data_IF_432741015140
#
_entry.id   IF_432741015140
#
_cell.length_a   1.000
_cell.length_b   1.000
_cell.length_c   1.000
_cell.angle_alpha   90.00
_cell.angle_beta   90.00
_cell.angle_gamma   90.00
#
_symmetry.space_group_name_H-M   'P 1'
#
loop_
_entity.id
_entity.type
_entity.pdbx_description
1 polymer ?
#
# COMPACT_ATOMS: atom_id res chain seq x y z
N UNK A 1 -3.79 -5.66 14.72
CA UNK A 1 -5.36 -5.36 13.69
C UNK A 1 -6.56 -5.23 14.30
N UNK A 2 -6.94 -6.61 15.35
CA UNK A 2 -8.23 -6.13 15.30
C UNK A 2 -7.87 -5.15 16.68
N UNK A 3 -7.24 -4.50 17.49
CA UNK A 3 -6.79 -3.92 18.30
C UNK A 3 -7.59 -2.41 17.42
N UNK A 4 -6.39 -2.06 16.32
CA UNK A 4 -6.49 -0.89 15.67
C UNK A 4 -8.25 -0.80 15.31
N UNK A 5 -8.99 -1.83 14.98
CA UNK A 5 -10.31 -1.63 14.26
C UNK A 5 -11.48 -1.32 15.27
N UNK A 6 -10.96 -1.94 16.58
CA UNK A 6 -11.54 -1.52 17.69
C UNK A 6 -11.72 -0.33 18.89
N UNK A 7 -10.33 0.23 18.42
CA UNK A 7 -9.88 0.93 19.60
C UNK A 7 -10.12 2.74 18.42
N UNK A 8 -9.52 2.22 17.07
CA UNK A 8 -9.26 3.27 16.08
C UNK A 8 -10.78 3.20 15.39
N UNK A 9 -11.17 2.55 15.36
CA UNK A 9 -12.45 2.70 14.38
C UNK A 9 -12.09 2.17 12.59
N UNK A 10 -10.67 1.70 12.29
CA UNK A 10 -9.80 1.39 11.21
C UNK A 10 -10.90 0.45 10.49
N UNK A 11 -11.47 1.73 9.64
CA UNK A 11 -12.49 0.58 8.49
C UNK A 11 -11.93 -0.07 7.05
N UNK A 12 -10.03 0.36 6.73
CA UNK A 12 -9.30 0.17 5.62
C UNK A 12 -8.24 -0.10 5.93
N UNK A 13 -7.48 -1.50 5.90
CA UNK A 13 -6.43 -2.09 6.02
C UNK A 13 -5.51 -2.06 4.79
N UNK A 14 -4.21 -1.60 4.61
CA UNK A 14 -3.52 -1.67 3.13
C UNK A 14 -2.05 -2.45 4.09
N UNK A 15 -1.89 -3.57 3.02
CA UNK A 15 -0.96 -4.91 3.83
C UNK A 15 0.35 -4.43 2.35
N UNK A 16 1.47 -4.07 2.59
CA UNK A 16 2.93 -4.39 1.67
C UNK A 16 4.27 -4.56 2.32
N UNK A 17 4.57 -5.87 1.99
CA UNK A 17 4.05 -7.11 1.19
C UNK A 17 4.19 -8.18 1.83
N UNK A 18 3.08 -8.95 1.21
CA UNK A 18 2.86 -10.55 1.90
C UNK A 18 4.31 -11.54 1.78
N UNK A 19 4.61 -11.14 0.83
CA UNK A 19 6.44 -11.66 0.62
C UNK A 19 7.22 -12.08 1.32
N UNK A 20 7.40 -10.47 1.84
CA UNK A 20 8.69 -9.94 2.86
C UNK A 20 7.84 -10.75 4.71
N UNK A 21 6.40 -10.33 4.49
CA UNK A 21 6.01 -10.45 6.03
C UNK A 21 6.20 -11.80 6.40
N UNK A 22 5.96 -12.62 5.71
CA UNK A 22 6.10 -14.13 5.93
C UNK A 22 7.56 -15.14 6.37
N UNK A 23 8.53 -14.47 6.01
CA UNK A 23 9.95 -14.77 6.60
C UNK A 23 10.41 -15.56 5.07
N UNK A 24 12.01 -15.67 5.11
CA UNK A 24 12.65 -16.74 4.34
C UNK A 24 12.68 -18.23 4.66
N UNK A 25 12.12 -18.35 6.00
CA UNK A 25 11.95 -19.81 6.18
C UNK A 25 10.79 -20.31 7.41
N UNK A 26 9.93 -21.12 6.86
CA UNK A 26 8.75 -21.06 7.89
C UNK A 26 9.22 -22.23 8.50
N UNK A 27 9.08 -22.36 9.70
CA UNK A 27 9.70 -23.63 10.65
C UNK A 27 7.74 -24.38 10.48
N UNK A 28 8.06 -25.48 9.66
CA UNK A 28 7.03 -26.33 9.57
C UNK A 28 6.01 -26.44 8.77
N UNK A 29 6.14 -25.92 7.36
CA UNK A 29 5.40 -25.64 6.47
C UNK A 29 6.27 -24.91 4.74
N UNK A 30 5.72 -25.18 4.08
CA UNK A 30 6.39 -24.44 2.47
C UNK A 30 5.88 -23.12 2.64
N UNK A 31 6.63 -22.17 2.25
CA UNK A 31 6.10 -20.53 2.23
C UNK A 31 4.79 -20.48 1.65
N UNK A 32 4.21 -21.27 0.52
CA UNK A 32 3.23 -21.27 -0.14
C UNK A 32 2.22 -21.69 0.73
N UNK A 33 2.37 -22.67 1.94
CA UNK A 33 1.36 -22.87 2.88
C UNK A 33 0.94 -21.71 3.35
N UNK A 34 1.84 -21.63 4.31
CA UNK A 34 1.75 -20.28 5.33
C UNK A 34 1.32 -18.83 4.84
N UNK A 35 1.63 -19.00 3.59
CA UNK A 35 0.69 -17.70 2.54
C UNK A 35 -0.99 -18.03 2.61
N UNK A 36 -1.28 -19.48 1.91
CA UNK A 36 -2.61 -19.49 2.08
C UNK A 36 -3.31 -19.39 3.24
N UNK A 37 -2.65 -20.21 4.50
CA UNK A 37 -2.96 -19.58 5.20
C UNK A 37 -3.59 -18.51 6.57
N UNK A 38 -2.25 -17.07 5.92
CA UNK A 38 -2.59 -15.88 5.85
C UNK A 38 -3.84 -15.23 5.20
N UNK A 39 -4.23 -15.63 3.45
CA UNK A 39 -5.14 -15.25 3.02
C UNK A 39 -6.08 -15.42 3.29
N UNK A 40 -6.23 -17.13 4.08
CA UNK A 40 -7.82 -17.43 4.65
C UNK A 40 -8.13 -16.64 5.93
N UNK A 41 -6.91 -16.56 6.45
CA UNK A 41 -7.16 -15.70 7.66
C UNK A 41 -7.77 -13.88 7.63
N UNK A 42 -6.70 -13.38 6.53
CA UNK A 42 -7.28 -12.00 6.27
C UNK A 42 -8.80 -12.13 5.69
N UNK A 43 -9.16 -12.99 4.60
CA UNK A 43 -10.16 -12.64 4.16
C UNK A 43 -11.36 -13.14 5.45
N UNK A 44 -11.09 -14.11 6.42
CA UNK A 44 -11.85 -14.23 7.68
C UNK A 44 -12.03 -12.88 8.93
N UNK A 45 -11.34 -12.26 8.85
CA UNK A 45 -10.95 -11.08 9.36
C UNK A 45 -11.58 -9.69 8.34
N UNK A 46 -11.26 -9.39 7.60
CA UNK A 46 -12.29 -8.28 6.52
C UNK A 46 -13.76 -8.72 7.00
N UNK A 47 -13.97 -10.46 6.88
CA UNK A 47 -15.74 -10.43 6.64
C UNK A 47 -15.86 -10.06 8.58
N UNK A 48 -15.47 -11.10 9.29
CA UNK A 48 -15.71 -10.82 10.67
C UNK A 48 -15.94 -9.78 11.53
N UNK A 49 -14.90 -8.66 10.75
CA UNK A 49 -14.69 -7.10 11.35
C UNK A 49 -15.21 -6.16 10.94
N UNK A 50 -15.57 -6.47 9.48
CA UNK A 50 -16.57 -5.54 8.29
C UNK A 50 -15.53 -4.29 7.92
N UNK A 51 -14.39 -4.52 7.53
CA UNK A 51 -13.11 -3.96 7.08
C UNK A 51 -12.59 -4.30 5.79
N UNK A 52 -12.11 -3.14 4.92
CA UNK A 52 -11.42 -3.47 3.45
C UNK A 52 -9.77 -3.91 4.04
N UNK A 53 -9.62 -4.78 3.15
CA UNK A 53 -8.21 -5.22 3.16
C UNK A 53 -7.71 -4.91 1.50
N UNK A 54 -6.68 -4.37 1.57
CA UNK A 54 -5.95 -4.26 0.32
C UNK A 54 -4.72 -4.59 0.82
N UNK A 55 -4.17 -5.83 -0.07
CA UNK A 55 -3.14 -6.47 -0.18
C UNK A 55 -2.24 -6.40 -1.27
N UNK A 56 -1.19 -5.95 -1.11
CA UNK A 56 0.06 -5.70 -2.26
C UNK A 56 1.03 -7.07 -3.01
N UNK A 57 0.98 -7.87 -3.92
CA UNK A 57 1.59 -9.22 -3.73
C UNK A 57 2.25 -8.81 -5.37
N UNK A 58 3.67 -9.15 -4.83
CA UNK A 58 4.73 -8.66 -6.60
C UNK A 58 3.68 -10.18 -7.19
N UNK A 59 4.00 -9.88 -8.97
CA UNK A 59 3.96 -10.77 -9.83
C UNK A 59 5.27 -11.40 -9.94
N UNK A 60 4.87 -12.88 -10.80
CA UNK A 60 6.31 -13.57 -10.88
C UNK A 60 7.36 -13.13 -11.55
N UNK A 61 8.71 -13.78 -11.64
CA UNK A 61 9.63 -12.93 -12.91
C UNK A 61 8.87 -13.92 -14.42
N UNK A 62 8.00 -13.10 -14.67
CA UNK A 62 7.76 -13.45 -16.18
C UNK A 62 8.49 -13.39 -17.33
N UNK A 63 8.46 -13.57 -18.63
CA UNK A 63 9.51 -13.32 -19.87
C UNK A 63 9.15 -11.76 -19.84
N UNK A 64 10.18 -11.20 -20.21
CA UNK A 64 10.44 -10.17 -21.02
C UNK A 64 9.15 -10.04 -22.60
N UNK A 65 7.95 -9.01 -22.19
CA UNK A 65 7.22 -9.04 -23.32
C UNK A 65 5.73 -9.17 -22.72
N UNK A 66 5.36 -9.95 -21.75
CA UNK A 66 4.17 -10.49 -21.52
C UNK A 66 3.80 -9.81 -20.40
N UNK A 67 2.42 -9.24 -21.13
CA UNK A 67 1.03 -8.39 -20.20
C UNK A 67 1.00 -9.47 -18.81
N UNK A 68 0.91 -8.50 -18.04
CA UNK A 68 0.24 -9.53 -16.32
C UNK A 68 -1.18 -9.94 -16.42
N UNK A 69 -1.10 -11.30 -15.80
CA UNK A 69 -2.39 -11.94 -16.04
C UNK A 69 -2.98 -12.07 -14.35
N UNK A 70 -4.11 -12.81 -13.97
CA UNK A 70 -4.48 -13.52 -12.47
C UNK A 70 -3.64 -14.63 -12.67
N UNK A 71 -2.83 -14.99 -13.48
CA UNK A 71 -1.96 -15.97 -13.56
C UNK A 71 -0.45 -15.66 -13.09
N UNK A 72 0.04 -14.64 -13.41
CA UNK A 72 0.79 -14.02 -13.07
C UNK A 72 1.23 -13.54 -11.50
N UNK A 73 0.45 -13.70 -10.51
CA UNK A 73 0.57 -13.45 -9.51
C UNK A 73 1.10 -14.69 -8.10
N UNK A 74 2.46 -13.58 -7.97
CA UNK A 74 3.47 -15.00 -7.39
C UNK A 74 2.80 -15.16 -5.77
N UNK A 75 2.91 -16.66 -5.46
CA UNK A 75 2.52 -17.17 -4.13
C UNK A 75 1.65 -18.55 -4.33
N UNK A 76 0.95 -18.43 -4.08
CA UNK A 76 -0.58 -19.12 -4.17
C UNK A 76 -1.61 -18.20 -4.83
N UNK A 77 -2.77 -19.23 -5.97
CA UNK A 77 -4.01 -18.69 -6.69
C UNK A 77 -4.46 -18.63 -6.03
N UNK A 78 -4.60 -19.25 -4.44
CA UNK A 78 -5.61 -18.43 -3.64
C UNK A 78 -6.26 -16.88 -3.14
N UNK A 79 -4.60 -16.33 -3.19
CA UNK A 79 -4.76 -14.80 -3.39
C UNK A 79 -6.03 -14.15 -4.31
N UNK A 80 -6.26 -14.36 -5.63
CA UNK A 80 -6.88 -14.40 -6.89
C UNK A 80 -8.45 -15.01 -6.29
N UNK A 81 -8.23 -16.35 -6.31
CA UNK A 81 -9.40 -16.58 -5.51
C UNK A 81 -10.19 -16.14 -4.43
N UNK A 82 -9.49 -16.01 -3.39
CA UNK A 82 -10.17 -15.16 -1.82
C UNK A 82 -10.49 -13.77 -2.51
N UNK A 83 -9.46 -13.05 -3.67
CA UNK A 83 -10.21 -11.73 -3.53
C UNK A 83 -11.63 -11.41 -4.14
N UNK A 84 -12.26 -10.40 -3.43
CA UNK A 84 -13.08 -9.61 -3.80
C UNK A 84 -13.21 -8.87 -5.56
N UNK A 85 -11.30 -8.13 -5.54
CA UNK A 85 -11.67 -7.56 -6.45
C UNK A 85 -9.76 -7.76 -6.82
N UNK A 86 -9.04 -7.87 -8.30
CA UNK A 86 -7.91 -7.74 -8.50
C UNK A 86 -7.82 -6.92 -9.18
N UNK A 87 -6.59 -6.17 -8.66
CA UNK A 87 -6.34 -4.91 -10.04
C UNK A 87 -4.85 -5.54 -10.49
N UNK A 88 -4.00 -4.99 -11.04
CA UNK A 88 -2.89 -5.11 -11.77
C UNK A 88 -2.29 -3.95 -12.22
N UNK A 89 -1.13 -3.16 -12.09
CA UNK A 89 -0.64 -2.23 -12.47
C UNK A 89 0.40 -2.45 -13.29
N UNK A 90 0.26 -2.06 -14.58
CA UNK A 90 1.36 -2.83 -15.58
C UNK A 90 1.82 -1.45 -16.70
N UNK A 91 2.60 -1.49 -17.25
CA UNK A 91 3.23 -0.68 -18.18
C UNK A 91 2.55 -0.72 -19.50
N UNK A 92 2.27 0.25 -20.48
CA UNK A 92 1.98 0.03 -21.95
C UNK A 92 3.16 -0.38 -22.92
N UNK A 93 2.61 -1.40 -23.60
CA UNK A 93 3.18 -1.86 -24.31
C UNK A 93 3.98 -0.69 -25.74
N UNK A 94 2.29 -0.32 -25.80
CA UNK A 94 2.13 1.21 -26.87
C UNK A 94 3.05 2.27 -26.72
N UNK A 95 2.96 2.72 -24.96
CA UNK A 95 3.46 3.93 -24.89
C UNK A 95 4.25 3.70 -23.64
N UNK A 96 5.50 3.92 -23.50
CA UNK A 96 6.31 3.63 -22.02
C UNK A 96 6.07 4.92 -20.70
N UNK A 97 5.53 5.79 -21.54
CA UNK A 97 5.46 6.82 -20.56
C UNK A 97 3.69 6.49 -19.88
N UNK A 98 2.92 5.75 -20.20
CA UNK A 98 1.65 5.29 -19.73
C UNK A 98 2.07 4.16 -19.19
N UNK A 99 1.37 3.93 -18.18
CA UNK A 99 0.73 2.58 -17.24
C UNK A 99 -0.86 2.76 -17.08
N UNK A 100 -1.11 1.37 -16.80
CA UNK A 100 -2.44 0.81 -16.87
C UNK A 100 -3.18 0.45 -15.36
N UNK A 101 -4.30 0.76 -14.69
CA UNK A 101 -5.07 -0.25 -13.64
C UNK A 101 -5.47 -1.04 -14.48
N UNK A 102 -5.25 -2.17 -14.41
CA UNK A 102 -6.51 -3.40 -14.77
C UNK A 102 -7.11 -4.07 -13.92
N UNK A 103 -9.16 -3.83 -13.81
CA UNK A 103 -9.48 -4.33 -13.36
C UNK A 103 -9.97 -6.05 -13.68
N UNK A 104 -9.08 -7.16 -12.93
CA UNK A 104 -8.80 -8.37 -13.98
C UNK A 104 -10.21 -9.20 -13.13
N UNK A 105 -10.77 -8.54 -11.86
CA UNK A 105 -11.89 -9.59 -10.98
C UNK A 105 -12.78 -8.48 -10.82
N UNK A 106 -13.75 -8.61 -10.59
CA UNK A 106 -15.09 -7.83 -9.86
C UNK A 106 -15.76 -9.17 -9.23
N UNK A 107 -16.03 -9.23 -7.95
CA UNK A 107 -16.87 -9.68 -7.28
C UNK A 107 -18.59 -9.51 -7.08
N UNK A 108 -18.54 -8.32 -7.15
CA UNK A 108 -19.50 -7.39 -7.13
C UNK A 108 -20.67 -7.27 -8.43
N UNK A 109 -20.16 -7.13 -9.84
CA UNK A 109 -20.89 -6.93 -10.79
C UNK A 109 -20.59 -7.73 -11.46
N UNK A 110 -19.23 -8.20 -11.61
CA UNK A 110 -18.10 -8.64 -12.87
C UNK A 110 -17.81 -7.99 -13.63
N UNK A 111 -17.94 -6.53 -13.90
CA UNK A 111 -17.61 -6.01 -14.56
C UNK A 111 -15.79 -5.53 -14.81
N UNK A 112 -15.35 -5.36 -16.07
CA UNK A 112 -13.70 -5.19 -16.31
C UNK A 112 -13.48 -4.30 -16.56
N UNK A 113 -12.12 -3.82 -16.67
CA UNK A 113 -11.49 -2.63 -17.09
C UNK A 113 -10.42 -2.10 -16.68
N UNK A 114 -9.51 -1.21 -17.87
CA UNK A 114 -8.30 -0.74 -17.49
C UNK A 114 -8.50 1.35 -17.55
N UNK A 115 -8.02 1.41 -16.47
CA UNK A 115 -7.65 2.53 -16.26
C UNK A 115 -6.58 3.07 -16.69
N UNK A 116 -6.18 4.14 -17.97
CA UNK A 116 -4.90 4.64 -18.49
C UNK A 116 -4.18 5.66 -17.35
N UNK A 117 -3.04 5.85 -16.96
CA UNK A 117 -2.76 7.07 -15.86
C UNK A 117 -0.98 6.76 -16.69
N UNK A 118 -0.99 8.61 -16.50
CA UNK A 118 1.04 8.59 -16.50
C UNK A 118 0.96 8.90 -14.94
N UNK A 119 2.83 8.71 -14.58
CA UNK A 119 3.29 9.49 -13.66
C UNK A 119 3.85 10.88 -13.91
N UNK A 120 3.16 12.12 -13.06
CA UNK A 120 3.62 13.22 -12.95
C UNK A 120 4.98 13.46 -11.99
N UNK A 121 6.31 13.36 -12.56
CA UNK A 121 7.75 12.90 -11.72
C UNK A 121 7.67 14.35 -10.88
N UNK A 122 7.55 15.45 -11.23
CA UNK A 122 7.67 16.82 -10.54
C UNK A 122 6.62 16.33 -9.30
N UNK A 123 5.54 16.49 -9.17
CA UNK A 123 4.36 16.12 -8.39
C UNK A 123 4.58 15.05 -7.59
N UNK A 124 5.42 13.70 -7.80
CA UNK A 124 5.12 12.19 -7.83
C UNK A 124 3.53 11.65 -7.51
N UNK A 125 3.09 12.33 -8.19
CA UNK A 125 1.58 12.14 -8.18
C UNK A 125 1.27 11.29 -9.90
N UNK A 126 0.35 10.21 -10.05
CA UNK A 126 -0.73 9.35 -10.67
C UNK A 126 -1.61 10.70 -11.22
N UNK A 127 -1.69 11.09 -12.30
CA UNK A 127 -2.59 11.30 -13.21
C UNK A 127 -3.32 10.57 -14.09
N UNK A 128 -4.96 10.53 -14.25
CA UNK A 128 -5.17 10.58 -15.90
C UNK A 128 -4.88 11.00 -16.80
N UNK A 129 -5.07 10.28 -17.83
CA UNK A 129 -4.47 10.95 -19.56
C UNK A 129 -5.91 11.73 -19.98
N UNK A 130 -5.55 13.02 -20.32
CA UNK A 130 -6.65 13.55 -20.91
C UNK A 130 -7.10 13.04 -22.34
N UNK A 131 -7.98 13.02 -22.74
CA UNK A 131 -8.66 13.18 -23.92
C UNK A 131 -7.53 13.20 -25.34
N UNK A 132 -6.83 14.22 -25.38
CA UNK A 132 -5.68 14.18 -26.59
C UNK A 132 -5.15 13.21 -26.27
N UNK A 133 -4.17 12.89 -24.92
CA UNK A 133 -3.51 11.65 -24.60
C UNK A 133 -4.38 10.60 -24.79
N UNK A 134 -5.72 10.17 -24.20
CA UNK A 134 -6.40 9.02 -24.74
C UNK A 134 -6.50 8.87 -26.36
N UNK A 135 -6.67 9.73 -27.35
CA UNK A 135 -6.24 9.17 -28.38
C UNK A 135 -5.21 8.97 -28.79
N UNK A 136 -3.84 9.73 -28.27
CA UNK A 136 -2.86 8.82 -28.96
C UNK A 136 -2.72 8.02 -28.72
N UNK A 137 -2.51 7.11 -27.75
CA UNK A 137 -2.27 6.24 -26.91
C UNK A 137 -3.19 4.93 -27.96
N UNK A 138 -4.64 5.15 -28.28
CA UNK A 138 -5.54 4.70 -28.68
C UNK A 138 -4.99 4.51 -30.33
N UNK A 139 -4.35 4.88 -30.65
CA UNK A 139 -3.31 5.24 -32.27
C UNK A 139 -2.22 5.03 -32.27
N UNK A 140 -1.61 4.66 -31.03
CA UNK A 140 -0.17 3.85 -30.68
C UNK A 140 -0.73 2.02 -30.71
N UNK A 141 -1.74 2.00 -30.07
CA UNK A 141 -2.30 0.62 -29.67
C UNK A 141 -2.73 0.39 -30.85
N UNK A 142 -3.44 0.75 -31.80
CA UNK A 142 -3.48 0.49 -33.34
C UNK A 142 -2.59 0.01 -34.25
N UNK A 143 -1.24 1.02 -33.98
CA UNK A 143 -0.16 0.88 -34.85
C UNK A 143 0.48 -0.63 -34.37
N UNK A 144 0.51 -0.54 -33.55
CA UNK A 144 0.99 -2.07 -32.81
C UNK A 144 0.37 -3.12 -33.15
N UNK A 145 -0.74 -2.99 -33.17
CA UNK A 145 -1.78 -4.49 -33.73
C UNK A 145 -1.78 -4.38 -35.16
N UNK A 146 -1.18 -3.71 -35.88
CA UNK A 146 -1.19 -3.38 -37.74
C UNK A 146 0.46 -3.59 -37.89
N UNK A 147 1.10 -4.15 -36.54
CA UNK A 147 2.89 -4.55 -37.07
C UNK A 147 3.56 -3.07 -37.48
N UNK A 148 2.90 -2.11 -37.07
CA UNK A 148 3.86 -0.74 -37.30
C UNK A 148 4.33 -0.20 -36.19
N UNK A 149 5.32 0.78 -36.17
CA UNK A 149 5.95 1.20 -35.20
C UNK A 149 4.83 2.44 -34.56
N UNK A 150 4.90 2.22 -33.01
CA UNK A 150 3.95 3.87 -32.38
C UNK A 150 4.60 5.04 -32.58
N UNK A 151 3.54 5.95 -32.88
CA UNK A 151 4.09 7.34 -32.65
C UNK A 151 4.87 7.53 -31.54
N UNK A 152 5.23 8.96 -31.31
CA UNK A 152 6.33 9.06 -30.13
C UNK A 152 4.53 9.82 -29.55
N UNK A 153 4.64 9.93 -28.19
CA UNK A 153 3.57 10.34 -27.20
C UNK A 153 3.90 11.65 -26.69
N UNK A 154 3.29 12.19 -27.27
CA UNK A 154 3.27 13.89 -26.76
C UNK A 154 2.29 14.28 -25.63
N UNK A 155 2.99 14.67 -24.36
CA UNK A 155 2.11 14.99 -22.97
C UNK A 155 1.68 15.83 -23.16
N UNK A 156 0.31 16.07 -23.29
CA UNK A 156 -0.46 17.21 -23.33
C UNK A 156 -0.04 18.64 -22.35
N UNK A 157 0.66 18.55 -21.69
CA UNK A 157 1.14 19.76 -20.43
C UNK A 157 2.49 19.17 -20.29
N UNK A 158 3.15 20.54 -20.46
CA UNK A 158 4.20 20.42 -19.97
C UNK A 158 4.54 20.85 -18.37
N UNK A 159 4.80 19.76 -17.59
CA UNK A 159 4.74 20.58 -16.27
C UNK A 159 3.91 21.26 -15.44
N UNK A 160 3.17 20.99 -14.67
CA UNK A 160 1.96 21.96 -13.92
C UNK A 160 3.39 22.44 -12.96
N UNK A 161 2.84 24.02 -13.06
CA UNK A 161 3.47 24.96 -12.33
C UNK A 161 3.12 24.02 -10.76
N UNK A 162 4.61 24.37 -10.13
CA UNK A 162 4.46 23.64 -9.22
C UNK A 162 3.85 24.47 -8.09
N UNK A 163 2.95 23.25 -7.69
CA UNK A 163 2.44 23.74 -5.79
C UNK A 163 2.87 24.56 -5.45
N UNK A 164 2.33 25.57 -4.80
CA UNK A 164 2.75 26.45 -3.95
C UNK A 164 2.50 25.99 -2.78
N UNK A 165 3.12 25.59 -1.86
CA UNK A 165 3.17 24.88 -0.74
C UNK A 165 2.36 26.11 -0.04
N UNK A 166 1.20 25.89 0.32
CA UNK A 166 0.36 26.85 1.70
C UNK A 166 1.21 26.29 2.38
N UNK A 167 2.11 27.48 3.37
CA UNK A 167 2.77 26.67 4.57
C UNK A 167 1.43 27.16 5.32
N UNK A 168 0.77 25.77 5.86
CA UNK A 168 -0.10 25.53 6.75
C UNK A 168 0.64 25.76 7.72
N UNK A 169 0.60 27.29 8.09
CA UNK A 169 1.27 27.75 9.75
C UNK A 169 0.26 26.71 10.38
N UNK A 170 0.86 25.51 10.95
CA UNK A 170 0.27 25.25 12.32
C UNK A 170 0.21 25.82 13.16
N UNK A 171 -0.64 26.23 14.37
CA UNK A 171 -0.31 27.21 15.45
C UNK A 171 0.94 26.00 16.11
N UNK A 172 1.83 26.45 16.73
CA UNK A 172 2.78 25.45 17.88
C UNK A 172 1.43 24.95 19.08
N UNK A 173 1.92 23.76 19.17
CA UNK A 173 0.99 23.36 20.31
C UNK A 173 1.52 24.48 21.81
N UNK A 174 0.19 24.55 21.74
CA UNK A 174 -0.19 25.43 23.09
C UNK A 174 0.75 24.75 24.46
N UNK A 175 2.17 25.42 24.98
CA UNK A 175 2.70 25.08 25.96
C UNK A 175 2.41 25.33 27.40
N UNK A 176 1.54 24.31 27.61
CA UNK A 176 0.73 24.95 29.05
C UNK A 176 2.25 23.56 29.70
N UNK A 177 2.99 24.73 30.41
CA UNK A 177 3.55 24.33 31.37
C UNK A 177 3.15 23.66 32.74
N UNK A 178 3.50 22.32 32.73
CA UNK A 178 3.71 21.55 34.05
C UNK A 178 4.53 22.49 34.96
N UNK A 179 3.87 22.82 36.08
CA UNK A 179 5.50 23.18 36.99
C UNK A 179 5.66 22.58 37.85
N UNK A 180 6.58 21.57 37.68
CA UNK A 180 7.18 20.39 38.47
C UNK A 180 7.88 21.52 39.10
N UNK A 181 7.14 21.70 40.96
CA UNK A 181 8.13 22.12 41.88
C UNK A 181 9.16 21.67 42.16
N UNK A 182 10.25 21.68 42.17
CA UNK A 182 11.44 20.99 43.13
C UNK A 182 11.62 21.01 44.66
N UNK A 183 11.92 20.05 45.60
CA UNK A 183 11.89 20.44 46.31
C UNK A 183 13.25 20.44 46.80
N UNK A 184 13.82 21.89 47.96
CA UNK A 184 14.99 22.15 48.25
C UNK A 184 16.01 21.44 49.56
N UNK A 185 16.54 20.78 49.00
CA UNK A 185 17.81 20.65 50.41
C UNK A 185 18.09 21.45 51.12
N UNK A 186 17.86 21.61 52.84
CA UNK A 186 19.01 21.81 53.57
C UNK A 186 18.65 21.16 55.10
N UNK A 187 19.77 20.11 55.14
CA UNK A 187 20.39 20.08 56.52
C UNK A 187 19.65 19.41 57.38
N UNK A 188 20.40 18.11 57.87
CA UNK A 188 21.08 17.70 59.08
C UNK A 188 20.70 17.30 60.12
N UNK A 189 21.31 16.06 60.29
CA UNK A 189 21.66 15.54 61.71
C UNK A 189 20.34 14.81 62.51
N UNK A 190 20.36 13.23 62.73
CA UNK A 190 20.57 12.87 63.53
C UNK A 190 20.83 11.76 64.21
N UNK A 191 21.36 10.19 64.01
CA UNK A 191 21.60 9.54 65.05
C UNK A 191 20.68 7.72 65.38
N UNK A 192 21.30 7.01 64.59
CA UNK A 192 21.67 5.76 64.93
C UNK A 192 20.03 5.21 65.81
N UNK A 193 19.53 3.80 65.29
CA UNK A 193 19.55 2.83 65.90
C UNK A 193 18.75 1.60 64.75
N UNK A 194 19.48 0.69 64.97
CA UNK A 194 19.08 -0.89 64.56
C UNK A 194 18.05 -1.31 66.13
N UNK A 195 17.17 -2.47 65.86
CA UNK A 195 17.71 -3.84 65.94
C UNK A 195 16.84 -4.72 65.20
N UNK A 196 17.43 -5.64 64.58
CA UNK A 196 17.17 -7.33 64.15
C UNK A 196 16.02 -8.11 64.02
N UNK A 197 16.36 -8.59 63.05
CA UNK A 197 15.42 -9.64 62.99
C UNK A 197 15.30 -11.04 64.16
N UNK A 198 13.53 -11.07 64.25
CA UNK A 198 13.47 -12.62 64.51
C UNK A 198 12.20 -13.05 63.99
N UNK A 199 12.66 -14.54 64.03
CA UNK A 199 11.47 -15.54 63.43
C UNK A 199 10.40 -16.02 64.38
N UNK A 200 9.35 -15.76 63.82
CA UNK A 200 8.19 -17.26 63.93
C UNK A 200 7.56 -17.35 62.47
#
# INVERSE_FOLDING_TARGET
MKYAVYVHDVDHILLDNLQFMLGANPVGGSKFDVQEQAISLLRKFATIYNVHITLVIHPRKEAAGQSLSVSSVFGSARATQEADNVFILQASDACKEVRYISLQKNRYDGETGEIPFKFDRPCRRIVELDAFEKEQLRNSRLALRNGQEPGAFTPSRTDHKPWKLHQASYPPPSTTAETKSSPSETSAQLISSQPSAETI
#
